data_IF_590363830163
#
_entry.id   IF_590363830163
#
_cell.length_a   1.000
_cell.length_b   1.000
_cell.length_c   1.000
_cell.angle_alpha   90.00
_cell.angle_beta   90.00
_cell.angle_gamma   90.00
#
_symmetry.space_group_name_H-M   'P 1'
#
loop_
_entity.id
_entity.type
_entity.pdbx_description
1 polymer ?
#
# COMPACT_ATOMS: atom_id res chain seq x y z
N UNK A 1 9.55 8.90 94.07
CA UNK A 1 10.98 8.79 94.54
C UNK A 1 11.51 7.82 93.62
N UNK A 2 12.85 8.10 92.76
CA UNK A 2 13.48 7.43 91.89
C UNK A 2 14.07 5.70 92.02
N UNK A 3 14.48 5.24 91.30
CA UNK A 3 14.66 4.96 89.45
C UNK A 3 14.64 3.90 89.02
N UNK A 4 14.94 3.73 87.82
CA UNK A 4 15.79 3.25 86.62
C UNK A 4 15.75 2.77 85.55
N UNK A 5 16.66 2.79 84.58
CA UNK A 5 16.60 3.16 83.12
C UNK A 5 16.73 1.40 82.91
N UNK A 6 15.83 0.70 81.86
CA UNK A 6 15.77 0.10 80.75
C UNK A 6 16.63 0.85 79.03
N UNK A 7 17.96 0.18 78.62
CA UNK A 7 18.14 0.45 77.26
C UNK A 7 17.35 -0.31 76.38
N UNK A 8 17.34 1.03 75.47
CA UNK A 8 16.55 0.50 74.04
C UNK A 8 17.37 -0.27 73.39
N UNK A 9 16.46 -1.65 72.54
CA UNK A 9 17.02 -2.35 71.15
C UNK A 9 16.04 -2.16 70.64
N UNK A 10 16.34 -1.63 69.51
CA UNK A 10 15.76 -1.24 68.17
C UNK A 10 15.49 -2.90 67.57
N UNK A 11 14.03 -3.14 67.39
CA UNK A 11 13.34 -4.08 66.78
C UNK A 11 13.56 -3.53 65.30
N UNK A 12 14.29 -3.97 64.06
CA UNK A 12 14.82 -3.71 62.38
C UNK A 12 13.40 -4.94 61.75
N UNK A 13 12.13 -4.21 61.89
CA UNK A 13 11.39 -5.40 60.70
C UNK A 13 11.81 -5.66 59.42
N UNK A 14 12.08 -6.93 59.50
CA UNK A 14 12.51 -6.66 57.65
C UNK A 14 11.17 -7.14 57.11
N UNK A 15 10.56 -5.97 56.46
CA UNK A 15 9.70 -6.48 55.88
C UNK A 15 10.04 -7.07 54.27
N UNK A 16 9.99 -8.54 53.87
CA UNK A 16 9.75 -8.39 52.19
C UNK A 16 9.14 -8.04 51.45
N UNK A 17 8.98 -7.09 50.95
CA UNK A 17 8.32 -6.72 50.30
C UNK A 17 8.60 -7.53 48.46
N UNK A 18 8.07 -8.94 48.74
CA UNK A 18 8.36 -9.48 46.98
C UNK A 18 7.67 -8.66 46.01
N UNK A 19 8.45 -8.18 45.26
CA UNK A 19 7.67 -7.44 43.94
C UNK A 19 7.38 -8.50 42.87
N UNK A 20 6.07 -8.14 42.49
CA UNK A 20 4.84 -9.46 41.67
C UNK A 20 6.04 -10.00 40.02
N UNK A 21 5.98 -10.91 40.13
CA UNK A 21 6.54 -11.18 38.59
C UNK A 21 6.43 -10.59 37.06
N UNK A 22 7.14 -9.76 36.62
CA UNK A 22 7.10 -8.91 35.73
C UNK A 22 6.87 -9.96 34.58
N UNK A 23 5.70 -9.57 33.21
CA UNK A 23 5.12 -9.92 32.16
C UNK A 23 6.46 -10.00 31.88
N UNK A 24 6.69 -11.21 30.94
CA UNK A 24 7.62 -11.59 29.82
C UNK A 24 7.33 -10.65 29.06
N UNK A 25 8.75 -9.47 28.36
CA UNK A 25 8.93 -9.01 27.55
C UNK A 25 8.40 -9.64 26.15
N UNK A 26 7.39 -8.85 25.51
CA UNK A 26 6.82 -9.28 24.54
C UNK A 26 8.09 -9.14 23.07
N UNK A 27 8.58 -10.43 22.30
CA UNK A 27 9.73 -10.16 21.93
C UNK A 27 8.82 -9.34 20.61
N UNK A 28 9.74 -8.47 19.76
CA UNK A 28 10.30 -7.01 18.41
C UNK A 28 9.88 -7.95 17.60
N UNK A 29 8.43 -7.73 16.78
CA UNK A 29 8.73 -8.28 15.50
C UNK A 29 9.82 -7.89 14.62
N UNK A 30 10.69 -8.74 14.23
CA UNK A 30 11.85 -7.93 13.08
C UNK A 30 11.65 -6.63 12.54
N UNK A 31 12.58 -5.91 11.92
CA UNK A 31 11.86 -4.83 11.23
C UNK A 31 11.90 -5.09 9.69
N UNK A 32 11.03 -4.34 9.19
CA UNK A 32 10.45 -5.26 7.55
C UNK A 32 11.63 -4.18 6.62
N UNK A 33 12.29 -4.96 5.80
CA UNK A 33 13.45 -5.30 4.83
C UNK A 33 13.35 -4.94 3.49
N UNK A 34 11.79 -5.48 3.04
CA UNK A 34 11.63 -5.67 1.72
C UNK A 34 10.35 -5.75 1.45
N UNK A 35 9.80 -5.49 0.41
CA UNK A 35 8.34 -6.04 0.04
C UNK A 35 8.15 -6.04 -1.21
N UNK A 36 7.56 -7.07 -1.44
CA UNK A 36 6.85 -7.28 -2.93
C UNK A 36 5.70 -6.56 -3.91
N UNK A 37 6.28 -5.66 -4.55
CA UNK A 37 5.27 -4.56 -5.54
C UNK A 37 4.94 -4.96 -6.92
N UNK A 38 3.86 -4.07 -7.48
CA UNK A 38 4.22 -4.11 -8.70
C UNK A 38 4.46 -2.64 -9.13
N UNK A 39 5.55 -2.06 -10.11
CA UNK A 39 5.96 -0.69 -10.00
C UNK A 39 5.10 -0.14 -11.22
N UNK A 40 4.40 1.08 -10.60
CA UNK A 40 3.64 2.02 -11.64
C UNK A 40 4.06 2.79 -13.07
N UNK A 41 5.63 2.94 -12.36
CA UNK A 41 6.15 3.67 -13.39
C UNK A 41 6.89 3.56 -14.60
N UNK A 42 6.23 3.87 -16.17
CA UNK A 42 7.15 3.24 -17.35
C UNK A 42 6.52 4.60 -18.28
N UNK A 43 7.05 4.03 -19.46
CA UNK A 43 6.99 5.42 -20.27
C UNK A 43 5.30 5.85 -20.61
N UNK A 44 4.57 4.90 -20.23
CA UNK A 44 3.19 5.15 -20.54
C UNK A 44 2.58 6.97 -19.34
N UNK A 45 2.62 5.67 -18.32
CA UNK A 45 2.42 6.59 -17.21
C UNK A 45 3.14 7.70 -16.69
N UNK A 46 4.47 7.67 -16.83
CA UNK A 46 5.50 8.45 -16.32
C UNK A 46 4.60 9.82 -16.62
N UNK A 47 4.53 10.89 -17.83
CA UNK A 47 4.25 11.86 -18.14
C UNK A 47 2.62 12.11 -17.31
N UNK A 48 1.97 11.22 -17.37
CA UNK A 48 0.52 11.74 -16.63
C UNK A 48 0.66 11.49 -15.70
N UNK A 49 1.20 10.56 -14.64
CA UNK A 49 1.40 10.88 -13.33
C UNK A 49 2.13 12.38 -12.61
N UNK A 50 3.49 12.41 -13.50
CA UNK A 50 3.74 13.86 -13.30
C UNK A 50 2.87 15.32 -13.07
N UNK A 51 2.22 15.02 -14.07
CA UNK A 51 0.95 15.91 -14.21
C UNK A 51 0.07 15.89 -13.44
N UNK A 52 -0.52 14.55 -13.06
CA UNK A 52 -1.01 14.74 -12.05
C UNK A 52 -1.18 14.84 -10.78
N UNK A 53 0.54 14.42 -10.20
CA UNK A 53 1.28 14.68 -8.83
C UNK A 53 1.11 16.15 -8.45
N UNK A 54 2.16 16.92 -9.97
CA UNK A 54 1.72 18.27 -10.11
C UNK A 54 0.64 19.07 -9.50
N UNK A 55 -0.68 18.91 -10.18
CA UNK A 55 -2.13 19.42 -10.05
C UNK A 55 -2.22 19.19 -8.60
N UNK A 56 -2.11 17.58 -7.92
CA UNK A 56 -2.81 17.15 -7.23
C UNK A 56 -1.88 18.24 -5.78
N UNK A 57 -0.40 18.80 -5.98
CA UNK A 57 0.18 19.22 -5.04
C UNK A 57 -0.16 20.91 -4.86
N UNK A 58 -0.63 21.18 -6.43
CA UNK A 58 -1.01 22.64 -6.11
C UNK A 58 -2.65 22.72 -5.92
N UNK A 59 -3.06 22.25 -5.50
CA UNK A 59 -4.73 21.72 -5.43
C UNK A 59 -4.67 21.92 -3.83
N UNK A 60 -3.47 21.52 -2.87
CA UNK A 60 -3.79 21.22 -1.40
C UNK A 60 -3.68 22.56 -0.95
N UNK A 61 -5.05 22.69 0.06
CA UNK A 61 -5.40 23.74 0.70
C UNK A 61 -4.30 24.24 1.56
N UNK A 62 -3.60 25.54 2.07
CA UNK A 62 -2.98 26.45 2.61
C UNK A 62 -3.99 26.04 4.39
N UNK A 63 -3.31 26.22 5.25
CA UNK A 63 -3.88 26.36 6.16
C UNK A 63 -3.49 27.31 6.99
N UNK A 64 -4.23 28.28 7.74
CA UNK A 64 -3.80 30.07 7.50
C UNK A 64 -2.27 29.76 8.66
N UNK A 65 -2.22 29.10 9.76
CA UNK A 65 -1.20 29.06 10.54
C UNK A 65 0.10 27.99 10.44
N UNK A 66 -0.72 26.86 9.78
CA UNK A 66 -0.08 25.89 9.65
C UNK A 66 0.75 25.02 8.54
N UNK A 67 0.65 25.76 7.55
CA UNK A 67 1.01 25.51 6.17
C UNK A 67 0.16 24.68 5.62
N UNK A 68 0.51 23.72 4.74
CA UNK A 68 -0.29 23.45 3.20
C UNK A 68 -1.05 21.94 3.99
N UNK A 69 -2.59 21.53 4.21
CA UNK A 69 -3.10 20.87 4.76
C UNK A 69 -2.37 19.37 4.52
N UNK A 70 -1.63 18.82 3.88
CA UNK A 70 -1.05 17.76 3.45
C UNK A 70 0.66 18.00 3.44
N UNK A 71 1.72 18.23 4.10
CA UNK A 71 2.78 18.74 4.51
C UNK A 71 3.69 18.43 3.06
N UNK A 72 4.40 18.85 2.19
CA UNK A 72 5.19 18.58 1.30
C UNK A 72 6.27 17.25 1.40
N UNK A 73 6.87 16.85 2.52
CA UNK A 73 6.96 15.70 2.62
C UNK A 73 6.80 14.56 3.15
N UNK A 74 5.22 14.87 2.65
CA UNK A 74 4.37 13.60 2.81
C UNK A 74 3.78 12.83 1.80
N UNK A 75 4.12 13.71 0.75
CA UNK A 75 4.03 14.07 -0.68
C UNK A 75 4.72 12.80 -1.33
N UNK A 76 4.48 11.78 -2.25
CA UNK A 76 5.49 10.91 -2.38
C UNK A 76 6.02 11.05 -4.05
N UNK A 77 7.53 11.45 -4.51
CA UNK A 77 8.10 11.07 -5.17
C UNK A 77 7.57 10.22 -6.38
N UNK A 78 7.11 11.02 -7.95
CA UNK A 78 6.89 9.43 -8.74
C UNK A 78 7.21 8.37 -8.79
N UNK A 79 8.61 8.54 -8.84
CA UNK A 79 9.50 7.25 -9.17
C UNK A 79 9.41 6.79 -8.04
N UNK A 80 8.39 6.57 -6.89
CA UNK A 80 7.84 5.66 -5.93
C UNK A 80 6.66 4.55 -5.92
N UNK A 81 6.04 5.27 -6.97
CA UNK A 81 4.58 4.64 -7.26
C UNK A 81 4.20 3.37 -7.57
N UNK A 82 3.92 2.64 -6.75
CA UNK A 82 3.92 0.80 -6.90
C UNK A 82 2.60 0.73 -6.11
N UNK A 83 2.11 -0.59 -6.79
CA UNK A 83 1.17 -1.36 -5.65
C UNK A 83 1.84 -2.63 -5.00
N UNK A 84 1.99 -1.98 -3.27
CA UNK A 84 2.41 -3.15 -2.59
C UNK A 84 1.58 -4.38 -2.79
N UNK A 85 2.02 -5.39 -2.87
CA UNK A 85 1.55 -7.50 -2.40
C UNK A 85 1.61 -7.50 -1.08
N UNK A 86 2.88 -7.19 -0.50
CA UNK A 86 3.42 -7.85 0.78
C UNK A 86 4.81 -7.10 1.35
N UNK A 87 4.77 -6.81 2.84
CA UNK A 87 5.99 -7.15 2.84
C UNK A 87 6.70 -7.92 3.93
N UNK A 88 8.56 -7.96 4.11
CA UNK A 88 9.20 -8.88 3.98
C UNK A 88 10.14 -8.91 5.52
N UNK A 89 10.34 -9.67 6.06
CA UNK A 89 11.73 -9.23 6.78
C UNK A 89 12.82 -10.17 6.67
N UNK A 90 13.43 -9.88 5.46
CA UNK A 90 14.91 -10.88 5.07
C UNK A 90 15.74 -9.69 5.60
N UNK A 91 16.37 -10.51 6.79
CA UNK A 91 17.40 -9.54 7.54
C UNK A 91 19.40 -10.38 7.10
N UNK A 92 19.17 -11.46 6.37
CA UNK A 92 20.11 -11.97 6.15
C UNK A 92 20.64 -11.84 4.66
N UNK A 93 21.85 -12.03 3.96
CA UNK A 93 21.51 -12.96 2.61
C UNK A 93 21.17 -13.58 2.03
N UNK A 94 21.54 -15.02 2.96
CA UNK A 94 20.79 -15.88 2.48
C UNK A 94 19.31 -16.17 2.38
N UNK A 95 18.71 -15.29 3.52
CA UNK A 95 16.98 -15.27 3.81
C UNK A 95 16.92 -14.29 2.04
N UNK A 96 17.09 -13.02 1.78
CA UNK A 96 17.33 -12.69 0.61
C UNK A 96 17.17 -13.63 -0.08
N UNK A 97 18.43 -14.10 -0.80
CA UNK A 97 18.55 -15.19 -2.14
C UNK A 97 17.55 -16.27 -2.03
N UNK A 98 17.19 -16.93 -1.12
CA UNK A 98 16.07 -17.71 -0.74
C UNK A 98 15.04 -16.93 -1.40
N UNK A 99 14.11 -15.65 -1.01
CA UNK A 99 13.20 -15.14 -1.60
C UNK A 99 12.81 -15.25 -3.00
N UNK A 100 15.02 -14.49 -3.43
CA UNK A 100 14.54 -14.11 -4.56
C UNK A 100 14.69 -15.40 -5.86
N UNK A 101 15.20 -16.60 -5.09
CA UNK A 101 15.22 -18.04 -5.94
C UNK A 101 13.85 -18.15 -5.88
N UNK A 102 13.20 -18.55 -4.82
CA UNK A 102 11.50 -19.17 -4.66
C UNK A 102 10.89 -17.79 -5.76
N UNK A 103 10.91 -16.27 -5.85
CA UNK A 103 10.37 -15.67 -6.81
C UNK A 103 10.72 -15.81 -8.46
N UNK A 104 12.14 -16.53 -8.73
CA UNK A 104 12.10 -16.86 -10.04
C UNK A 104 12.02 -18.17 -10.13
N UNK A 105 11.34 -19.28 -9.60
CA UNK A 105 11.08 -20.37 -9.67
C UNK A 105 9.09 -20.42 -10.11
N UNK A 106 8.73 -18.98 -9.96
CA UNK A 106 7.30 -18.94 -10.25
C UNK A 106 6.70 -19.00 -11.29
N UNK A 107 6.30 -19.73 -12.17
CA UNK A 107 5.15 -19.46 -13.58
C UNK A 107 3.96 -18.64 -12.82
N UNK A 108 4.64 -16.73 -13.69
CA UNK A 108 3.64 -15.85 -13.37
C UNK A 108 2.46 -15.81 -14.53
N UNK A 109 3.11 -16.52 -15.51
CA UNK A 109 2.18 -16.27 -16.58
C UNK A 109 0.78 -16.96 -16.73
N UNK A 110 1.34 -18.56 -16.08
CA UNK A 110 0.25 -19.38 -15.78
C UNK A 110 -0.75 -18.82 -14.46
N UNK A 111 0.03 -18.04 -13.68
CA UNK A 111 -0.86 -16.86 -12.61
C UNK A 111 -1.55 -16.15 -13.44
N UNK A 112 -1.19 -15.60 -14.25
CA UNK A 112 -2.08 -14.24 -15.48
C UNK A 112 -3.76 -15.07 -15.69
N UNK A 113 -3.17 -16.07 -16.43
CA UNK A 113 -4.09 -17.45 -16.79
C UNK A 113 -5.17 -17.52 -16.46
N UNK A 114 -4.52 -18.55 -14.90
CA UNK A 114 -5.63 -18.55 -13.89
C UNK A 114 -5.86 -17.12 -13.32
N UNK A 115 -5.63 -16.05 -13.48
CA UNK A 115 -6.38 -14.73 -12.79
C UNK A 115 -7.68 -14.47 -14.24
N UNK A 116 -7.22 -14.40 -15.15
CA UNK A 116 -8.33 -14.83 -16.38
C UNK A 116 -9.25 -15.76 -16.19
N UNK A 117 -9.24 -16.58 -16.05
CA UNK A 117 -10.11 -17.54 -15.41
C UNK A 117 -11.26 -17.25 -13.92
N UNK A 118 -10.75 -16.86 -13.16
CA UNK A 118 -10.98 -16.07 -11.47
C UNK A 118 -12.27 -15.17 -12.24
N UNK A 119 -11.31 -14.31 -12.77
CA UNK A 119 -12.01 -13.26 -13.54
C UNK A 119 -13.49 -13.69 -14.12
N UNK A 120 -13.31 -14.52 -15.34
CA UNK A 120 -14.64 -14.98 -16.14
C UNK A 120 -15.93 -15.72 -15.19
N UNK A 121 -15.50 -16.66 -14.05
CA UNK A 121 -16.08 -16.92 -13.08
C UNK A 121 -17.09 -15.80 -12.01
N UNK A 122 -16.13 -14.95 -11.79
CA UNK A 122 -16.76 -14.30 -10.74
C UNK A 122 -17.97 -13.28 -11.66
N UNK A 123 -18.21 -13.16 -12.84
CA UNK A 123 -19.21 -12.61 -13.51
C UNK A 123 -20.32 -13.25 -13.90
N UNK A 124 -20.51 -14.57 -13.87
CA UNK A 124 -21.73 -15.27 -14.03
C UNK A 124 -22.22 -15.73 -12.86
N UNK A 125 -22.01 -15.53 -11.73
CA UNK A 125 -22.94 -15.60 -10.14
C UNK A 125 -23.65 -15.02 -10.24
N UNK A 126 -23.86 -13.57 -11.19
CA UNK A 126 -25.08 -12.97 -10.71
C UNK A 126 -26.10 -12.87 -11.63
N UNK A 127 -25.93 -13.89 -12.62
CA UNK A 127 -27.23 -14.40 -13.54
C UNK A 127 -27.83 -15.57 -13.30
N UNK A 128 -28.98 -16.08 -12.47
CA UNK A 128 -29.89 -16.65 -12.96
C UNK A 128 -30.06 -16.96 -14.05
N UNK A 129 -29.38 -18.36 -15.13
CA UNK A 129 -30.08 -19.22 -15.79
C UNK A 129 -29.42 -20.37 -15.92
N UNK A 130 -29.86 -21.23 -15.45
CA UNK A 130 -29.73 -22.54 -16.23
C UNK A 130 -29.78 -22.97 -17.56
N UNK A 131 -28.98 -23.60 -18.13
CA UNK A 131 -28.89 -24.24 -19.44
C UNK A 131 -28.10 -23.27 -20.61
N UNK A 132 -26.70 -23.53 -20.16
CA UNK A 132 -25.75 -23.80 -21.49
C UNK A 132 -25.23 -25.00 -21.87
N UNK A 133 -25.85 -25.53 -23.07
CA UNK A 133 -25.27 -26.63 -23.85
C UNK A 133 -23.89 -27.30 -23.81
N UNK A 134 -23.64 -28.21 -23.60
CA UNK A 134 -22.28 -28.82 -23.44
C UNK A 134 -21.55 -28.19 -25.06
N UNK A 135 -21.77 -27.99 -25.76
CA UNK A 135 -21.80 -27.83 -27.17
C UNK A 135 -20.26 -26.08 -27.03
N UNK A 136 -20.88 -25.42 -26.09
CA UNK A 136 -19.73 -24.23 -26.14
C UNK A 136 -18.64 -24.51 -25.85
N UNK A 137 -18.48 -25.18 -24.74
CA UNK A 137 -17.19 -25.35 -24.26
C UNK A 137 -15.86 -25.70 -24.93
N UNK A 138 -16.35 -26.44 -26.43
CA UNK A 138 -15.47 -26.93 -27.07
C UNK A 138 -14.73 -25.80 -28.27
N UNK A 139 -15.66 -24.93 -28.32
CA UNK A 139 -15.42 -23.61 -29.49
C UNK A 139 -14.10 -22.86 -28.44
N UNK A 140 -14.19 -22.52 -27.30
CA UNK A 140 -13.09 -21.49 -26.51
C UNK A 140 -12.15 -22.55 -26.41
N UNK A 141 -11.51 -23.70 -26.32
CA UNK A 141 -10.10 -24.36 -26.58
C UNK A 141 -9.23 -24.25 -27.36
N UNK A 142 -9.64 -23.08 -28.57
CA UNK A 142 -9.07 -22.64 -29.73
C UNK A 142 -8.99 -21.59 -30.62
N UNK A 143 -8.93 -20.71 -29.42
CA UNK A 143 -8.70 -18.91 -29.28
C UNK A 143 -7.27 -19.25 -28.60
N UNK A 144 -5.87 -19.85 -28.55
CA UNK A 144 -4.79 -19.19 -28.72
C UNK A 144 -4.34 -17.48 -28.92
N UNK A 145 -5.25 -16.70 -28.83
CA UNK A 145 -5.19 -15.18 -28.94
C UNK A 145 -4.22 -15.37 -27.06
N UNK A 146 -2.96 -14.92 -27.53
CA UNK A 146 -1.85 -14.72 -26.82
C UNK A 146 -2.80 -13.55 -25.28
N UNK A 147 -2.29 -13.78 -23.98
CA UNK A 147 -2.47 -13.31 -22.97
C UNK A 147 -2.50 -12.06 -22.93
N UNK A 148 -4.07 -11.00 -22.72
CA UNK A 148 -3.53 -9.59 -23.13
C UNK A 148 -2.99 -9.21 -21.80
N UNK A 149 -1.69 -7.73 -21.80
CA UNK A 149 -1.55 -7.20 -20.66
C UNK A 149 -2.38 -6.66 -19.72
N UNK A 150 -1.42 -6.69 -18.66
CA UNK A 150 -2.79 -5.76 -16.96
C UNK A 150 -2.43 -4.09 -17.51
N UNK A 151 -3.54 -4.25 -18.78
CA UNK A 151 -3.72 -2.55 -18.45
C UNK A 151 -4.63 -1.68 -17.84
N UNK A 152 -4.03 -0.74 -17.17
CA UNK A 152 -5.28 -0.46 -15.72
C UNK A 152 -5.17 1.17 -15.77
N UNK A 153 -5.92 1.79 -14.96
CA UNK A 153 -5.98 3.28 -14.65
C UNK A 153 -5.85 3.41 -13.26
N UNK A 154 -5.29 4.57 -13.02
CA UNK A 154 -5.45 4.80 -11.53
C UNK A 154 -6.29 5.66 -11.38
N UNK A 155 -7.36 6.25 -10.40
CA UNK A 155 -8.55 7.08 -10.43
C UNK A 155 -8.67 6.99 -8.90
N UNK A 156 -9.56 8.35 -8.48
CA UNK A 156 -10.11 8.55 -7.41
C UNK A 156 -9.42 9.22 -6.63
N UNK A 157 -9.71 9.92 -5.37
CA UNK A 157 -8.85 9.55 -4.17
C UNK A 157 -9.45 9.23 -2.80
N UNK A 158 -8.49 8.45 -2.26
CA UNK A 158 -9.20 7.77 -0.88
C UNK A 158 -8.24 8.41 0.45
N UNK A 159 -8.62 7.75 1.41
CA UNK A 159 -8.01 8.20 2.86
C UNK A 159 -7.95 6.87 3.33
N UNK A 160 -6.60 6.14 4.16
CA UNK A 160 -6.63 5.64 5.50
C UNK A 160 -6.21 6.66 7.09
N UNK A 161 -6.62 6.00 7.77
CA UNK A 161 -7.66 5.25 7.84
C UNK A 161 -8.96 5.51 7.69
N UNK A 162 -9.12 6.99 7.53
CA UNK A 162 -10.37 7.33 6.75
C UNK A 162 -10.44 8.64 6.62
N UNK A 163 -11.09 9.10 5.80
CA UNK A 163 -11.22 10.86 5.77
C UNK A 163 -10.63 11.88 6.48
N UNK A 164 -11.40 11.97 7.49
CA UNK A 164 -11.37 12.70 8.87
C UNK A 164 -10.27 12.83 9.60
N UNK A 165 -9.24 12.09 9.15
CA UNK A 165 -8.41 11.55 10.48
C UNK A 165 -7.32 10.92 9.57
N UNK A 166 -7.26 11.58 8.30
CA UNK A 166 -6.01 10.49 7.36
C UNK A 166 -4.57 11.05 7.60
N UNK A 167 -4.08 9.95 7.39
CA UNK A 167 -2.58 9.86 7.59
C UNK A 167 -1.87 9.42 5.89
N UNK A 168 -2.93 8.31 5.29
CA UNK A 168 -2.35 7.87 3.94
C UNK A 168 -3.36 8.54 2.90
N UNK A 169 -2.79 9.37 2.03
CA UNK A 169 -4.07 9.33 0.77
C UNK A 169 -3.53 8.69 -0.49
N UNK A 170 -4.29 7.82 -1.33
CA UNK A 170 -4.25 6.63 -2.20
C UNK A 170 -5.60 6.66 -3.49
N UNK A 171 -4.85 6.58 -4.57
CA UNK A 171 -5.81 6.23 -6.26
C UNK A 171 -5.65 4.77 -6.00
N UNK A 172 -6.50 4.88 -6.36
CA UNK A 172 -7.30 3.38 -6.56
C UNK A 172 -7.02 2.69 -8.12
N UNK A 173 -6.51 1.31 -8.60
CA UNK A 173 -6.13 0.74 -9.55
C UNK A 173 -7.38 0.14 -10.12
N UNK A 174 -7.92 0.34 -11.14
CA UNK A 174 -9.00 -0.16 -12.18
C UNK A 174 -8.37 -0.77 -13.22
N UNK A 175 -8.99 -1.98 -13.05
CA UNK A 175 -8.59 -2.75 -14.18
C UNK A 175 -9.98 -3.83 -15.16
N UNK A 176 -10.21 -3.08 -15.82
CA UNK A 176 -11.53 -3.39 -16.88
C UNK A 176 -11.47 -5.01 -17.17
N UNK A 177 -10.80 -5.78 -16.69
CA UNK A 177 -10.48 -7.34 -16.91
C UNK A 177 -10.49 -7.88 -15.73
N UNK A 178 -10.87 -7.09 -14.58
CA UNK A 178 -10.69 -7.94 -13.14
C UNK A 178 -9.73 -8.97 -12.98
N UNK A 179 -8.59 -9.30 -13.52
CA UNK A 179 -7.66 -9.72 -13.38
C UNK A 179 -6.50 -9.63 -12.39
N UNK A 180 -6.24 -8.29 -12.75
CA UNK A 180 -5.40 -8.06 -11.58
C UNK A 180 -4.99 -8.39 -10.42
N UNK A 181 -6.38 -8.34 -9.82
CA UNK A 181 -6.88 -8.56 -8.23
C UNK A 181 -6.59 -10.19 -7.97
N UNK A 182 -7.17 -11.19 -8.81
CA UNK A 182 -6.35 -12.13 -8.31
C UNK A 182 -5.18 -12.54 -8.55
N UNK A 183 -4.75 -11.85 -9.68
CA UNK A 183 -3.01 -12.14 -10.02
C UNK A 183 -2.61 -11.65 -8.83
N UNK A 184 -2.46 -10.61 -8.47
CA UNK A 184 -1.86 -10.23 -7.08
C UNK A 184 -2.21 -10.90 -6.10
N UNK A 185 -3.28 -11.72 -5.56
CA UNK A 185 -3.92 -12.23 -4.20
C UNK A 185 -2.90 -13.67 -4.63
N UNK A 186 -2.70 -14.59 -5.38
CA UNK A 186 -2.47 -15.80 -5.82
C UNK A 186 -1.17 -15.69 -5.34
N UNK A 187 -0.07 -14.21 -5.83
CA UNK A 187 0.97 -13.71 -6.00
C UNK A 187 1.49 -14.13 -4.33
N UNK A 188 0.71 -13.08 -3.76
CA UNK A 188 0.61 -12.54 -2.16
C UNK A 188 0.92 -13.92 -1.71
N UNK A 189 -0.22 -15.03 -2.10
CA UNK A 189 -0.73 -15.98 -1.01
C UNK A 189 0.45 -16.91 -1.21
N UNK A 190 1.34 -17.32 -2.20
CA UNK A 190 2.50 -17.84 -2.73
C UNK A 190 3.54 -17.51 -1.95
N UNK A 191 3.79 -15.94 -1.74
CA UNK A 191 4.96 -15.69 -1.01
C UNK A 191 4.88 -15.77 0.73
N UNK A 192 3.75 -15.69 0.63
CA UNK A 192 3.18 -15.70 2.34
C UNK A 192 2.91 -17.76 2.83
N UNK A 193 2.50 -18.11 1.61
CA UNK A 193 3.04 -19.86 1.98
C UNK A 193 4.73 -19.92 2.12
N UNK A 194 5.44 -19.60 1.40
CA UNK A 194 6.86 -19.68 1.42
C UNK A 194 7.07 -18.69 2.76
N UNK A 195 6.75 -18.27 3.55
CA UNK A 195 7.31 -17.98 4.47
C UNK A 195 8.03 -16.59 4.65
N UNK A 196 7.85 -15.87 3.62
CA UNK A 196 8.47 -14.64 3.01
C UNK A 196 7.53 -13.56 3.51
N UNK A 197 6.59 -13.24 3.13
CA UNK A 197 5.45 -12.27 3.57
C UNK A 197 5.35 -12.15 5.25
N UNK A 198 4.74 -11.12 5.83
CA UNK A 198 4.30 -11.21 6.85
C UNK A 198 2.98 -11.50 6.78
N UNK A 199 2.43 -12.28 7.68
CA UNK A 199 1.02 -13.13 7.67
C UNK A 199 0.85 -12.19 9.17
N UNK A 200 -0.96 -12.42 9.42
CA UNK A 200 -1.46 -12.56 10.72
C UNK A 200 -1.60 -13.92 11.46
N UNK A 201 -0.41 -13.81 11.96
CA UNK A 201 -0.67 -15.60 12.61
C UNK A 201 -1.72 -15.23 13.96
N UNK A 202 -2.84 -16.05 13.27
CA UNK A 202 -3.77 -16.78 14.91
C UNK A 202 -3.18 -17.04 15.87
N UNK A 203 -3.12 -16.21 17.22
CA UNK A 203 -2.24 -17.36 18.35
C UNK A 203 -3.42 -18.09 19.07
N UNK A 204 -2.87 -19.39 18.86
CA UNK A 204 -3.61 -20.74 19.45
C UNK A 204 -4.12 -19.88 20.94
N UNK A 205 -5.41 -20.09 21.44
CA UNK A 205 -5.58 -19.89 22.72
C UNK A 205 -4.79 -20.84 23.54
N UNK A 206 -4.59 -20.93 24.57
CA UNK A 206 -3.63 -22.07 25.25
C UNK A 206 -4.49 -22.73 25.76
N UNK A 207 -4.20 -24.27 24.91
CA UNK A 207 -5.08 -25.38 25.28
C UNK A 207 -5.24 -26.07 23.56
N UNK A 208 -5.04 -25.73 22.58
CA UNK A 208 -5.63 -26.19 21.75
C UNK A 208 -4.48 -26.88 20.82
N UNK A 209 -4.62 -28.39 21.09
CA UNK A 209 -4.14 -29.35 19.82
C UNK A 209 -4.30 -28.87 18.74
N UNK A 210 -2.98 -29.43 18.31
CA UNK A 210 -3.81 -29.41 16.37
C UNK A 210 -2.72 -28.67 15.39
N UNK A 211 -2.52 -28.43 14.61
CA UNK A 211 -1.21 -28.07 13.77
C UNK A 211 -1.07 -26.85 13.72
N UNK A 212 0.04 -26.34 13.81
CA UNK A 212 0.77 -24.56 13.63
C UNK A 212 -0.57 -23.90 12.57
N UNK A 213 -1.29 -23.21 13.48
CA UNK A 213 -2.11 -22.07 12.47
C UNK A 213 -1.04 -21.16 11.37
N UNK A 214 -1.53 -21.64 9.62
CA UNK A 214 -0.63 -20.76 8.68
C UNK A 214 -1.41 -19.55 8.87
N UNK A 215 -0.23 -19.06 8.76
CA UNK A 215 -0.20 -17.02 8.43
C UNK A 215 -1.09 -16.83 7.62
N UNK A 216 -2.56 -15.71 8.14
CA UNK A 216 -3.49 -15.45 7.03
C UNK A 216 -2.97 -14.23 6.46
N UNK A 217 -3.28 -13.39 5.38
CA UNK A 217 -3.32 -12.21 4.98
C UNK A 217 -4.12 -11.64 5.67
N UNK A 218 -4.10 -10.22 5.47
CA UNK A 218 -5.41 -9.50 5.97
C UNK A 218 -5.76 -9.12 4.08
N UNK A 219 -7.25 -8.92 4.13
CA UNK A 219 -7.63 -8.90 2.83
C UNK A 219 -6.78 -7.85 2.44
N UNK A 220 -6.33 -8.00 0.62
CA UNK A 220 -5.58 -7.26 -0.06
C UNK A 220 -6.31 -5.89 -0.21
N UNK A 221 -5.53 -4.74 -0.09
CA UNK A 221 -6.09 -3.35 -0.83
C UNK A 221 -5.10 -2.94 -1.93
N UNK A 222 -5.46 -3.29 -2.71
CA UNK A 222 -4.53 -2.61 -3.77
C UNK A 222 -4.61 -0.98 -4.28
N UNK A 223 -3.61 -0.19 -4.03
CA UNK A 223 -3.52 1.11 -3.84
C UNK A 223 -2.07 1.87 -3.92
N UNK A 224 -2.40 2.62 -4.81
CA UNK A 224 -0.98 3.48 -5.26
C UNK A 224 -1.24 4.67 -4.32
N UNK A 225 -0.28 4.63 -3.14
CA UNK A 225 0.17 5.97 -2.28
C UNK A 225 -0.16 6.96 -3.10
N UNK A 226 -0.14 8.20 -2.62
CA UNK A 226 0.04 9.69 -3.48
C UNK A 226 0.73 10.47 -2.21
N UNK A 227 0.58 10.14 -0.89
CA UNK A 227 1.02 11.08 0.11
C UNK A 227 0.77 9.94 1.67
N UNK A 228 1.89 9.90 2.01
CA UNK A 228 1.82 9.67 3.57
C UNK A 228 2.57 10.05 4.46
N UNK A 229 1.89 10.68 6.09
CA UNK A 229 2.85 11.29 6.66
C UNK A 229 3.63 10.95 7.89
N UNK A 230 4.22 9.67 7.32
CA UNK A 230 4.76 8.82 8.26
C UNK A 230 6.39 9.11 7.78
N UNK A 231 6.26 9.91 6.70
CA UNK A 231 7.67 10.40 5.94
C UNK A 231 7.66 11.74 6.69
N UNK A 232 7.12 12.40 7.16
CA UNK A 232 6.77 13.74 7.71
C UNK A 232 7.77 13.55 8.99
N UNK A 233 8.78 13.65 9.43
CA UNK A 233 9.44 13.82 10.28
C UNK A 233 9.00 15.02 11.34
N UNK A 234 8.61 14.49 12.79
CA UNK A 234 8.24 15.74 13.51
C UNK A 234 9.30 16.64 13.67
N UNK A 235 8.43 18.01 14.01
CA UNK A 235 9.38 19.28 14.18
C UNK A 235 9.93 18.81 15.56
N UNK A 236 10.39 18.77 15.67
CA UNK A 236 11.66 18.92 17.10
C UNK A 236 11.83 20.31 17.75
N UNK A 237 10.55 20.61 17.83
CA UNK A 237 10.56 21.87 18.58
C UNK A 237 10.57 21.76 20.48
N UNK A 238 11.82 22.04 20.75
CA UNK A 238 12.28 21.93 21.82
C UNK A 238 11.72 21.62 23.32
N UNK A 239 10.25 20.47 23.45
CA UNK A 239 9.64 20.72 24.73
C UNK A 239 9.72 19.04 25.05
N UNK A 240 9.98 18.82 26.54
CA UNK A 240 10.23 17.70 27.02
C UNK A 240 8.50 17.15 27.11
N UNK A 241 7.87 16.26 26.10
CA UNK A 241 6.80 15.81 26.52
C UNK A 241 7.49 14.09 26.05
N UNK A 242 7.55 13.19 26.76
CA UNK A 242 7.95 11.78 26.56
C UNK A 242 7.09 11.14 26.28
N UNK A 243 7.08 10.40 24.90
CA UNK A 243 6.03 9.40 24.80
C UNK A 243 5.00 9.44 23.60
N UNK A 244 4.77 10.36 22.87
CA UNK A 244 3.71 9.36 21.78
C UNK A 244 4.15 9.54 20.34
N UNK A 245 3.85 8.84 19.43
CA UNK A 245 4.47 8.29 18.19
C UNK A 245 3.40 9.22 17.25
N UNK A 246 3.37 10.49 17.42
CA UNK A 246 2.31 11.37 17.15
C UNK A 246 2.22 11.61 15.66
N UNK A 247 2.30 10.74 14.43
CA UNK A 247 2.04 10.64 13.07
C UNK A 247 0.89 11.55 12.74
N UNK A 248 1.32 12.74 11.97
CA UNK A 248 0.39 13.69 11.81
C UNK A 248 -1.15 13.14 10.83
N UNK A 249 -2.11 13.82 11.53
CA UNK A 249 -3.64 13.34 11.09
C UNK A 249 -3.97 14.34 10.33
N UNK A 250 -4.91 14.67 9.31
CA UNK A 250 -5.44 15.84 8.53
C UNK A 250 -6.90 15.23 8.23
N UNK A 251 -7.80 16.41 8.37
CA UNK A 251 -9.20 16.17 7.10
C UNK A 251 -9.03 16.33 6.52
N UNK A 252 -9.32 15.09 5.20
CA UNK A 252 -9.01 14.96 4.08
C UNK A 252 -10.28 14.91 3.44
N UNK A 253 -11.55 15.45 4.11
CA UNK A 253 -13.08 14.70 3.36
C UNK A 253 -13.51 16.02 2.12
N UNK A 254 -12.75 17.02 2.08
CA UNK A 254 -12.89 17.74 1.39
C UNK A 254 -11.99 17.61 -0.18
N UNK A 255 -10.63 17.15 0.07
CA UNK A 255 -10.10 16.92 -1.11
C UNK A 255 -10.29 15.15 -1.46
N UNK A 256 -10.87 14.45 -0.77
CA UNK A 256 -11.46 12.91 -0.99
C UNK A 256 -12.49 13.20 -2.23
N UNK A 257 -13.44 14.48 -1.74
CA UNK A 257 -14.49 14.95 -2.02
C UNK A 257 -14.15 15.19 -3.47
N UNK A 258 -13.56 16.13 -3.63
CA UNK A 258 -13.31 16.65 -5.09
C UNK A 258 -12.83 15.70 -5.88
N UNK A 259 -11.95 14.87 -5.70
CA UNK A 259 -11.14 14.09 -6.34
C UNK A 259 -12.17 12.78 -6.44
N UNK A 260 -13.12 12.19 -6.22
CA UNK A 260 -14.05 11.32 -6.33
C UNK A 260 -15.33 12.04 -7.55
N UNK A 261 -15.56 13.70 -7.23
CA UNK A 261 -16.57 14.05 -8.30
C UNK A 261 -15.66 14.95 -9.50
N UNK A 262 -14.84 14.71 -9.86
CA UNK A 262 -14.17 15.75 -10.84
C UNK A 262 -14.92 15.65 -12.39
N UNK A 263 -15.63 16.00 -12.61
CA UNK A 263 -16.41 16.72 -13.81
C UNK A 263 -16.59 16.41 -15.22
N UNK A 264 -17.78 16.16 -15.99
CA UNK A 264 -18.21 15.49 -17.39
C UNK A 264 -17.49 15.01 -17.82
N UNK A 265 -16.31 15.47 -18.69
CA UNK A 265 -15.25 15.42 -19.70
C UNK A 265 -14.06 14.51 -19.47
N UNK A 266 -14.35 13.91 -20.38
CA UNK A 266 -13.42 12.18 -20.08
C UNK A 266 -11.54 12.86 -20.83
N UNK A 267 -11.79 13.90 -20.74
CA UNK A 267 -10.21 14.64 -21.85
C UNK A 267 -9.58 15.45 -20.84
N UNK A 268 -10.25 16.10 -19.83
CA UNK A 268 -9.38 17.52 -19.05
C UNK A 268 -8.54 16.62 -17.63
N UNK A 269 -7.39 16.49 -17.58
CA UNK A 269 -6.58 16.36 -16.27
C UNK A 269 -6.15 17.78 -15.38
N UNK A 270 -7.45 18.97 -15.80
CA UNK A 270 -6.77 20.13 -15.07
C UNK A 270 -8.46 20.75 -14.79
N UNK A 271 -8.29 21.89 -13.99
CA UNK A 271 -9.20 21.82 -13.33
C UNK A 271 -10.09 23.13 -13.75
N UNK A 272 -11.12 23.30 -14.08
CA UNK A 272 -11.86 24.53 -14.29
C UNK A 272 -12.11 25.35 -13.53
N UNK A 273 -11.04 26.83 -13.82
CA UNK A 273 -11.03 28.06 -12.48
C UNK A 273 -11.91 27.81 -11.85
N UNK A 274 -12.34 28.39 -10.51
CA UNK A 274 -12.66 28.90 -9.76
C UNK A 274 -14.26 30.45 -10.34
N UNK A 275 -15.27 29.66 -11.15
CA UNK A 275 -16.08 30.82 -11.12
C UNK A 275 -17.41 30.39 -11.40
N UNK A 276 -18.18 30.68 -10.67
CA UNK A 276 -19.72 30.50 -10.91
C UNK A 276 -20.25 29.25 -10.23
N UNK A 277 -20.72 29.42 -9.08
CA UNK A 277 -21.40 28.64 -7.66
C UNK A 277 -23.14 29.35 -8.40
N UNK A 278 -23.27 28.82 -9.27
CA UNK A 278 -24.76 29.06 -9.43
C UNK A 278 -25.86 28.05 -9.48
N UNK A 279 -27.15 27.86 -8.89
CA UNK A 279 -27.77 27.07 -8.43
C UNK A 279 -28.18 26.19 -9.58
N UNK A 280 -28.50 24.82 -9.58
CA UNK A 280 -29.29 24.38 -10.74
C UNK A 280 -29.54 22.38 -9.99
N UNK A 281 -29.96 22.40 -9.87
CA UNK A 281 -30.67 20.60 -9.46
C UNK A 281 -30.71 19.81 -11.15
N UNK A 282 -29.88 18.52 -10.72
CA UNK A 282 -30.24 17.47 -11.48
C UNK A 282 -28.34 16.66 -11.56
N UNK A 283 -28.41 15.46 -10.76
CA UNK A 283 -28.11 14.44 -11.22
C UNK A 283 -27.06 14.54 -11.71
N UNK A 284 -25.62 15.39 -11.99
CA UNK A 284 -24.33 15.23 -12.50
C UNK A 284 -23.84 13.92 -12.16
N UNK A 285 -23.39 13.03 -12.89
CA UNK A 285 -23.04 12.23 -12.87
C UNK A 285 -21.21 12.24 -12.46
N UNK A 286 -20.20 12.82 -11.94
CA UNK A 286 -18.93 13.35 -11.70
C UNK A 286 -18.20 12.16 -12.18
N UNK A 287 -17.22 12.46 -13.08
CA UNK A 287 -16.25 10.99 -13.53
C UNK A 287 -15.32 11.45 -12.85
N UNK A 288 -14.51 10.16 -11.85
CA UNK A 288 -13.53 10.68 -10.97
C UNK A 288 -12.30 11.02 -11.85
N UNK A 289 -11.24 11.61 -10.93
CA UNK A 289 -10.41 12.12 -11.27
C UNK A 289 -9.36 10.67 -11.61
N UNK A 290 -8.16 11.41 -12.52
CA UNK A 290 -7.63 9.95 -13.21
C UNK A 290 -6.27 10.36 -13.26
N UNK A 291 -5.26 9.95 -12.62
CA UNK A 291 -4.29 9.91 -12.21
C UNK A 291 -3.82 9.64 -13.40
N UNK A 292 -3.44 8.72 -13.69
CA UNK A 292 -3.25 8.03 -14.98
C UNK A 292 -4.01 7.10 -15.51
N UNK A 293 -4.23 7.04 -17.13
CA UNK A 293 -5.24 5.93 -17.74
C UNK A 293 -4.70 4.83 -18.77
N UNK A 294 -4.57 3.88 -18.65
CA UNK A 294 -4.87 3.01 -19.24
C UNK A 294 -2.89 2.86 -19.79
N UNK A 295 -2.60 1.99 -18.90
CA UNK A 295 -1.12 1.83 -18.42
C UNK A 295 -1.06 0.53 -18.70
N UNK A 296 0.08 -0.15 -19.24
CA UNK A 296 0.18 -1.26 -18.59
C UNK A 296 0.94 -1.58 -17.60
N UNK A 297 0.74 -2.49 -16.88
CA UNK A 297 1.54 -3.24 -15.39
C UNK A 297 2.60 -3.94 -16.00
N UNK A 298 4.15 -3.68 -16.01
CA UNK A 298 4.70 -4.20 -17.01
C UNK A 298 5.99 -5.11 -16.51
N UNK A 299 5.76 -5.20 -14.72
CA UNK A 299 7.13 -6.18 -14.16
C UNK A 299 6.58 -6.26 -12.34
N UNK A 300 6.81 -7.26 -12.10
CA UNK A 300 6.65 -7.54 -10.31
C UNK A 300 8.39 -7.64 -9.72
N UNK A 301 8.03 -7.05 -8.69
CA UNK A 301 9.84 -6.43 -7.99
C UNK A 301 9.71 -7.05 -6.55
N UNK A 302 10.70 -7.38 -6.16
CA UNK A 302 11.01 -7.28 -4.38
C UNK A 302 12.24 -6.16 -4.85
N UNK A 303 11.29 -5.06 -3.88
CA UNK A 303 12.06 -3.85 -3.64
C UNK A 303 12.79 -3.73 -1.78
N UNK A 304 13.87 -3.24 -1.71
CA UNK A 304 14.57 -2.58 -0.70
C UNK A 304 13.80 -1.60 0.06
N UNK A 305 13.43 -1.68 1.10
CA UNK A 305 12.50 -0.57 2.04
C UNK A 305 13.13 0.23 2.26
N UNK A 306 12.79 2.11 2.29
CA UNK A 306 13.59 3.13 1.52
C UNK A 306 13.70 3.46 0.27
N UNK A 307 13.18 4.38 -0.27
CA UNK A 307 13.41 4.98 -1.24
C UNK A 307 14.32 5.67 -1.15
N UNK A 308 15.60 5.94 -2.60
CA UNK A 308 16.61 6.50 -2.36
C UNK A 308 16.41 7.72 -3.66
N UNK A 309 16.87 9.12 -3.23
CA UNK A 309 17.13 10.07 -4.31
C UNK A 309 17.97 9.93 -5.25
N UNK A 310 17.79 10.19 -6.38
CA UNK A 310 18.16 10.01 -7.55
C UNK A 310 18.92 11.11 -7.67
N UNK A 311 20.22 11.32 -8.19
CA UNK A 311 21.21 12.14 -8.96
C UNK A 311 21.02 12.70 -10.09
N UNK A 312 20.38 14.10 -10.29
CA UNK A 312 20.02 14.68 -11.25
C UNK A 312 21.34 15.01 -11.86
N UNK A 313 22.31 14.97 -11.36
CA UNK A 313 23.62 15.61 -12.16
C UNK A 313 24.08 14.85 -13.45
N UNK A 314 24.49 15.27 -14.52
CA UNK A 314 25.12 14.52 -15.35
C UNK A 314 24.11 13.45 -16.27
N UNK A 315 22.99 13.24 -15.66
CA UNK A 315 21.54 12.01 -16.32
C UNK A 315 21.33 13.31 -17.44
N UNK A 316 22.07 12.78 -18.74
CA UNK A 316 21.67 13.75 -19.69
C UNK A 316 19.71 13.02 -20.23
N UNK A 317 19.48 11.97 -19.82
CA UNK A 317 17.76 11.87 -20.12
C UNK A 317 16.86 12.54 -19.06
N UNK A 318 17.51 13.54 -18.49
CA UNK A 318 16.49 13.96 -17.35
C UNK A 318 15.38 13.23 -16.16
N UNK A 319 15.77 11.68 -17.01
CA UNK A 319 14.82 10.88 -16.02
C UNK A 319 14.93 10.83 -14.47
N UNK A 320 15.68 11.07 -13.98
CA UNK A 320 16.30 10.64 -12.17
C UNK A 320 15.76 12.36 -11.74
N UNK A 321 15.54 13.35 -12.41
CA UNK A 321 15.20 14.38 -11.99
C UNK A 321 13.24 14.51 -12.13
N UNK A 322 12.95 14.03 -13.14
CA UNK A 322 11.48 13.82 -13.39
C UNK A 322 11.06 12.60 -12.32
N UNK A 323 11.67 11.44 -12.08
CA UNK A 323 11.08 10.52 -11.00
C UNK A 323 11.33 10.85 -9.45
N UNK A 324 12.47 11.68 -9.50
CA UNK A 324 12.73 12.34 -7.86
C UNK A 324 13.86 11.31 -7.16
N UNK A 325 12.78 10.36 -6.49
CA UNK A 325 13.34 9.12 -5.95
C UNK A 325 12.50 7.84 -6.24
N UNK A 326 13.51 6.54 -6.03
CA UNK A 326 12.94 5.27 -6.74
C UNK A 326 13.37 4.17 -5.43
N UNK A 327 12.71 3.30 -5.39
CA UNK A 327 13.18 2.44 -4.72
C UNK A 327 14.26 1.08 -5.41
N UNK A 328 15.24 0.59 -4.58
CA UNK A 328 16.30 -0.24 -5.49
C UNK A 328 15.25 -2.08 -5.18
N UNK A 329 14.99 -2.07 -6.96
CA UNK A 329 14.70 -3.75 -7.02
C UNK A 329 15.66 -4.85 -7.09
N UNK A 330 16.15 -5.72 -6.09
CA UNK A 330 16.80 -6.37 -5.97
C UNK A 330 16.64 -7.88 -6.29
N UNK A 331 15.16 -8.08 -7.37
CA UNK A 331 14.59 -8.70 -8.11
C UNK A 331 13.61 -8.32 -8.90
N UNK A 332 13.18 -8.85 -9.93
CA UNK A 332 12.39 -8.08 -11.15
C UNK A 332 12.20 -8.69 -12.03
N UNK A 333 10.42 -9.21 -12.28
CA UNK A 333 10.65 -10.01 -13.23
C UNK A 333 9.40 -9.46 -14.43
N UNK A 334 9.72 -9.23 -15.59
CA UNK A 334 8.57 -8.73 -16.44
C UNK A 334 7.66 -9.63 -16.70
N UNK A 335 6.73 -9.20 -17.08
CA UNK A 335 5.09 -9.72 -17.11
C UNK A 335 4.84 -10.20 -18.76
N UNK A 336 5.72 -10.61 -19.50
CA UNK A 336 5.71 -10.97 -20.88
C UNK A 336 5.08 -11.21 -21.48
N UNK A 337 4.25 -10.67 -22.17
CA UNK A 337 2.88 -11.63 -22.67
C UNK A 337 2.56 -12.18 -24.06
N UNK A 338 4.41 -11.73 -24.64
CA UNK A 338 4.29 -12.73 -25.46
C UNK A 338 3.91 -12.25 -27.54
N UNK A 339 4.01 -10.48 -27.20
CA UNK A 339 3.70 -9.61 -28.19
C UNK A 339 5.10 -9.45 -29.24
#
# INVERSE_FOLDING_TARGET
MQPSRFLRQTIHHITMTSKPPQKPAKEKRPPLTHFLCLPLVNATSLPQLETSLSTFKTSIPAQDDHGPLVPAGALRPVGTLHLTLGVMSLPTRERLEDAISFFHSLDLLAMVREAGRRARFSTTDDKNSEDKSEEEKDKEKNKEGGTPPFTISLESLHALPRARAATVLHAAPVDPTARLYPFCEMLREKFLHAGFLQGEVRHKAAGEEGPVPRPKARPLLLHATVANTIYVRGRKDGGSRKGRNDRIAFDARDLVAWYRGFYADRERTVPKSLQSASLGDGGSRGYPFVWAREFPVESVCICEMGAKKLDSVGDASGLNARLGEKYAAVAERRLDFGY
#
